data_IF_040458164579
#
_entry.id   IF_040458164579
#
_cell.length_a   1.000
_cell.length_b   1.000
_cell.length_c   1.000
_cell.angle_alpha   90.00
_cell.angle_beta   90.00
_cell.angle_gamma   90.00
#
_symmetry.space_group_name_H-M   'P 1'
#
loop_
_entity.id
_entity.type
_entity.pdbx_description
1 polymer ?
#
# COMPACT_ATOMS: atom_id res chain seq x y z
N UNK A 1 -3.03 -9.31 -1.36
CA UNK A 1 -1.59 -8.69 -2.15
C UNK A 1 -1.64 -8.50 -3.44
N UNK A 2 -2.62 -9.34 -4.51
CA UNK A 2 -2.58 -9.36 -6.05
C UNK A 2 -3.14 -7.85 -6.06
N UNK A 3 -4.17 -7.50 -5.27
CA UNK A 3 -5.28 -6.49 -5.58
C UNK A 3 -4.50 -5.29 -5.09
N UNK A 4 -3.31 -5.58 -4.09
CA UNK A 4 -2.71 -4.30 -3.56
C UNK A 4 -1.66 -3.81 -4.45
N UNK A 5 -1.12 -4.82 -5.45
CA UNK A 5 0.28 -4.42 -6.29
C UNK A 5 -0.47 -4.13 -7.58
N UNK A 6 -1.35 -4.29 -7.87
CA UNK A 6 -2.30 -3.35 -9.00
C UNK A 6 -2.69 -2.06 -8.39
N UNK A 7 -2.98 -1.81 -7.05
CA UNK A 7 -2.85 -0.35 -6.58
C UNK A 7 -2.15 0.36 -6.73
N UNK A 8 -0.73 -0.10 -6.04
CA UNK A 8 0.62 0.67 -6.52
C UNK A 8 1.02 0.85 -7.65
N UNK A 9 0.63 -0.39 -8.44
CA UNK A 9 0.46 -0.27 -10.13
C UNK A 9 0.15 1.76 -10.42
N UNK A 10 -1.05 1.24 -10.24
CA UNK A 10 -1.96 3.00 -10.41
C UNK A 10 -1.75 4.02 -9.92
N UNK A 11 -1.25 3.57 -8.60
CA UNK A 11 -0.52 4.79 -8.10
C UNK A 11 1.11 5.04 -9.15
N UNK A 12 2.02 4.37 -9.77
CA UNK A 12 3.23 4.59 -10.45
C UNK A 12 2.42 5.06 -11.51
N UNK A 13 1.66 5.17 -12.08
CA UNK A 13 0.77 5.59 -13.06
C UNK A 13 -0.37 6.93 -13.05
N UNK A 14 0.35 7.54 -12.02
CA UNK A 14 -0.16 9.22 -11.41
C UNK A 14 -1.64 9.15 -10.92
N UNK A 15 -2.52 7.97 -11.22
CA UNK A 15 -3.69 7.80 -10.89
C UNK A 15 -4.60 7.99 -9.90
N UNK A 16 -5.47 8.43 -9.43
CA UNK A 16 -5.87 9.91 -8.10
C UNK A 16 -6.69 7.92 -7.50
N UNK A 17 -6.81 8.14 -6.27
CA UNK A 17 -7.64 7.21 -5.82
C UNK A 17 -8.56 6.50 -6.44
N UNK A 18 -9.93 7.62 -6.59
CA UNK A 18 -10.90 6.89 -7.23
C UNK A 18 -10.79 6.79 -8.57
N UNK A 19 -9.82 7.17 -9.39
CA UNK A 19 -9.92 6.16 -10.66
C UNK A 19 -9.39 4.93 -10.22
N UNK A 20 -8.34 5.12 -9.61
CA UNK A 20 -7.62 3.56 -9.20
C UNK A 20 -9.07 2.32 -8.66
N UNK A 21 -9.71 2.89 -7.71
CA UNK A 21 -11.22 2.30 -7.35
C UNK A 21 -12.33 1.81 -8.42
N UNK A 22 -12.02 2.50 -9.68
CA UNK A 22 -12.85 2.33 -10.30
C UNK A 22 -12.42 1.57 -11.06
N UNK A 23 -10.88 1.55 -11.59
CA UNK A 23 -9.81 0.36 -12.24
C UNK A 23 -10.42 -1.04 -11.14
N UNK A 24 -10.00 -0.81 -10.31
CA UNK A 24 -9.98 -2.01 -9.32
C UNK A 24 -11.53 -2.69 -9.55
N UNK A 25 -12.54 -2.01 -9.44
CA UNK A 25 -13.83 -2.32 -9.26
C UNK A 25 -13.61 -2.90 -11.08
N UNK A 26 -13.62 -2.54 -11.83
CA UNK A 26 -13.94 -2.85 -13.47
C UNK A 26 -12.78 -4.38 -13.50
N UNK A 27 -11.65 -3.98 -13.27
CA UNK A 27 -11.11 -6.12 -13.21
C UNK A 27 -11.69 -7.08 -12.53
N UNK A 28 -11.91 -6.29 -10.89
CA UNK A 28 -12.33 -7.48 -9.69
C UNK A 28 -13.88 -7.75 -9.62
N UNK A 29 -14.81 -6.92 -10.27
CA UNK A 29 -15.96 -7.03 -10.61
C UNK A 29 -16.87 -7.00 -8.52
N UNK A 30 -17.30 -7.81 -8.26
CA UNK A 30 -17.64 -8.10 -6.78
C UNK A 30 -16.21 -8.67 -5.95
N UNK A 31 -15.23 -9.04 -6.36
CA UNK A 31 -14.12 -9.72 -5.29
C UNK A 31 -13.17 -8.60 -5.26
N UNK A 32 -13.40 -6.90 -5.96
CA UNK A 32 -12.89 -6.01 -5.31
C UNK A 32 -12.82 -6.00 -4.08
N UNK A 33 -11.62 -5.45 -3.75
CA UNK A 33 -11.29 -4.54 -2.26
C UNK A 33 -12.39 -3.50 -2.18
N UNK A 34 -12.77 -3.37 -1.03
CA UNK A 34 -13.49 -2.47 -0.54
C UNK A 34 -13.33 -0.92 -0.50
N UNK A 35 -13.95 -0.08 -0.91
CA UNK A 35 -13.58 1.71 -1.08
C UNK A 35 -12.38 1.42 -0.04
N UNK A 36 -12.85 1.51 1.27
CA UNK A 36 -11.82 1.99 2.62
C UNK A 36 -10.75 1.42 2.42
N UNK A 37 -10.09 -0.01 2.07
CA UNK A 37 -8.92 -0.56 1.40
C UNK A 37 -8.26 0.26 0.46
N UNK A 38 -9.02 -0.02 -0.84
CA UNK A 38 -8.18 0.97 -1.63
C UNK A 38 -7.77 2.32 -1.46
N UNK A 39 -8.55 2.97 -0.64
CA UNK A 39 -7.67 4.15 -0.16
C UNK A 39 -6.68 4.00 0.53
N UNK A 40 -6.66 3.15 1.34
CA UNK A 40 -5.76 3.00 2.40
C UNK A 40 -4.62 2.74 1.86
N UNK A 41 -4.33 1.81 0.65
CA UNK A 41 -3.31 1.07 0.06
C UNK A 41 -3.06 2.53 -1.01
N UNK A 42 -3.85 2.95 -1.51
CA UNK A 42 -3.38 4.16 -2.31
C UNK A 42 -2.96 5.00 -1.76
N UNK A 43 -3.10 5.78 -0.31
CA UNK A 43 -2.08 6.58 0.08
C UNK A 43 -0.77 6.02 0.93
N UNK A 44 -0.97 4.59 1.51
CA UNK A 44 0.42 4.06 1.68
C UNK A 44 1.18 4.11 0.52
N UNK A 45 1.03 3.65 -0.51
CA UNK A 45 2.02 3.56 -1.73
C UNK A 45 2.51 5.01 -1.97
N UNK A 46 1.45 6.13 -2.34
CA UNK A 46 1.70 7.39 -2.25
C UNK A 46 2.54 7.89 -1.67
N UNK A 47 3.14 7.31 -0.01
CA UNK A 47 3.73 8.06 0.74
C UNK A 47 4.87 7.44 0.10
N UNK A 48 5.27 6.31 -0.14
CA UNK A 48 6.74 5.90 -0.37
C UNK A 48 6.39 4.39 0.30
N UNK A 49 5.72 4.09 1.00
CA UNK A 49 5.78 3.03 1.93
C UNK A 49 5.61 1.95 1.05
N UNK A 50 6.52 0.92 0.94
CA UNK A 50 6.28 -0.11 -0.05
C UNK A 50 6.00 -1.51 0.82
N UNK A 51 6.08 -1.68 1.97
CA UNK A 51 5.77 -2.93 2.47
C UNK A 51 4.38 -3.37 2.17
N UNK A 52 4.13 -4.34 1.44
CA UNK A 52 2.93 -5.13 1.24
C UNK A 52 1.94 -5.73 2.55
N UNK A 53 2.75 -6.15 3.25
CA UNK A 53 2.43 -6.41 4.94
C UNK A 53 1.38 -5.83 5.22
N UNK A 54 0.19 -6.00 5.55
CA UNK A 54 -0.98 -5.58 6.15
C UNK A 54 -0.13 -5.97 7.74
N UNK A 55 0.29 -4.36 8.30
CA UNK A 55 0.68 -4.13 9.12
C UNK A 55 -0.83 -4.11 9.89
N UNK A 56 -1.05 -5.73 10.45
CA UNK A 56 -2.02 -5.83 11.69
C UNK A 56 -1.45 -4.57 12.70
N UNK A 57 -2.37 -3.99 13.26
CA UNK A 57 -2.03 -3.37 14.68
C UNK A 57 -1.45 -3.88 15.68
N UNK A 58 -1.00 -4.96 15.45
CA UNK A 58 -0.15 -5.66 16.84
C UNK A 58 1.26 -4.55 17.30
N UNK A 59 1.91 -4.34 18.34
CA UNK A 59 2.98 -3.83 18.42
C UNK A 59 3.65 -3.11 17.71
N UNK A 60 4.18 -1.80 17.39
CA UNK A 60 5.30 -1.25 16.14
C UNK A 60 6.48 -1.84 16.76
N UNK A 61 6.70 -2.65 15.64
CA UNK A 61 8.43 -3.26 15.57
C UNK A 61 8.75 -2.57 15.06
N UNK A 62 9.38 -1.09 15.81
CA UNK A 62 10.63 0.15 15.25
C UNK A 62 11.44 -0.50 14.77
N UNK A 63 11.51 -0.79 13.10
CA UNK A 63 12.46 -0.84 12.04
C UNK A 63 13.79 0.37 12.53
N UNK A 64 14.40 -0.31 13.30
CA UNK A 64 15.88 0.04 13.29
C UNK A 64 16.72 0.73 12.52
N UNK A 65 16.61 2.01 12.68
CA UNK A 65 18.06 2.81 11.18
C UNK A 65 19.14 1.83 11.64
N UNK A 66 19.97 0.88 10.75
CA UNK A 66 20.79 0.49 10.62
C UNK A 66 22.07 1.45 10.00
N UNK A 67 22.81 2.01 10.75
CA UNK A 67 23.60 3.26 10.91
C UNK A 67 24.49 3.35 12.64
N UNK A 68 25.64 3.02 13.52
CA UNK A 68 26.36 3.07 13.74
C UNK A 68 27.52 2.13 14.46
N UNK A 69 28.01 1.64 13.59
CA UNK A 69 29.32 0.64 14.37
C UNK A 69 29.94 1.38 14.88
N UNK A 70 30.54 0.98 16.42
CA UNK A 70 31.27 0.59 17.02
C UNK A 70 32.48 2.06 16.91
N UNK A 71 32.87 2.42 18.06
CA UNK A 71 34.46 2.97 18.42
C UNK A 71 34.32 3.41 19.77
N UNK A 72 34.45 2.37 21.02
CA UNK A 72 36.09 3.04 21.75
C UNK A 72 35.37 2.34 23.44
#
# INVERSE_FOLDING_TARGET
MEQAVNIKFCVRLGKSAMETFRMMKQVYGDNCLSHIRVFEWHNHFRHGRESLEDEHPGPAKTIRTPELIEKV
#
